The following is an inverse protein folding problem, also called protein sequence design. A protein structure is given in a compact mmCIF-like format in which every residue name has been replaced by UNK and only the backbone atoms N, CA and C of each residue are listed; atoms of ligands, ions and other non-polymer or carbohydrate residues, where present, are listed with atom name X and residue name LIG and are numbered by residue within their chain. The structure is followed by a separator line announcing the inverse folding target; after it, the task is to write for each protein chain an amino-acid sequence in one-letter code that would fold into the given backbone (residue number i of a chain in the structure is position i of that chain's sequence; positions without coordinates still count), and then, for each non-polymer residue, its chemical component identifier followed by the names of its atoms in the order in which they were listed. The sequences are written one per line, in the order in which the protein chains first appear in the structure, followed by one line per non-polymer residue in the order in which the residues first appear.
data_IF_628830460863
#
_entry.id   IF_628830460863
#
_cell.length_a   1.000
_cell.length_b   1.000
_cell.length_c   1.000
_cell.angle_alpha   90.00
_cell.angle_beta   90.00
_cell.angle_gamma   90.00
#
_symmetry.space_group_name_H-M   'P 1'
#
loop_
_entity.id
_entity.type
_entity.pdbx_description
1 polymer ?
#
# COMPACT_ATOMS: atom_id res chain seq x y z
N UNK A 1 -9.03 -8.23 -22.08
CA UNK A 1 -9.08 -9.72 -21.71
C UNK A 1 -9.00 -10.06 -19.91
N UNK A 2 -10.28 -9.98 -19.38
CA UNK A 2 -10.39 -10.16 -18.51
C UNK A 2 -11.25 -11.47 -18.24
N UNK A 3 -10.29 -12.24 -17.66
CA UNK A 3 -10.15 -13.20 -17.00
C UNK A 3 -8.62 -13.68 -15.73
N UNK A 4 -9.29 -14.20 -14.52
CA UNK A 4 -8.25 -15.55 -13.88
C UNK A 4 -7.01 -14.24 -13.21
N UNK A 5 -7.60 -13.59 -12.04
CA UNK A 5 -6.88 -13.81 -10.81
C UNK A 5 -7.55 -13.97 -9.42
N UNK A 6 -8.74 -14.46 -9.40
CA UNK A 6 -9.79 -14.61 -7.98
C UNK A 6 -9.18 -15.91 -7.48
N UNK A 7 -7.91 -15.80 -7.09
CA UNK A 7 -7.59 -17.02 -5.84
C UNK A 7 -6.78 -16.34 -4.99
N UNK A 8 -6.97 -16.69 -3.72
CA UNK A 8 -5.76 -16.22 -2.67
C UNK A 8 -6.05 -15.14 -1.81
N UNK A 9 -7.09 -14.71 -1.57
CA UNK A 9 -6.95 -14.41 0.23
C UNK A 9 -8.10 -14.73 1.41
N UNK A 10 -7.40 -15.53 2.02
CA UNK A 10 -8.16 -16.19 3.45
C UNK A 10 -8.40 -15.04 4.34
N UNK A 11 -9.45 -13.94 4.35
CA UNK A 11 -9.82 -13.13 5.12
C UNK A 11 -10.55 -14.10 6.39
N UNK A 12 -9.72 -14.61 7.26
CA UNK A 12 -10.23 -14.97 8.51
C UNK A 12 -10.94 -13.91 9.48
N UNK A 13 -12.14 -14.07 9.36
CA UNK A 13 -12.70 -12.92 10.04
C UNK A 13 -13.47 -14.39 11.18
N UNK A 14 -12.80 -14.60 12.16
CA UNK A 14 -13.41 -14.76 13.19
C UNK A 14 -14.61 -14.27 14.06
N UNK A 15 -16.08 -15.25 13.43
CA UNK A 15 -17.18 -14.46 14.28
C UNK A 15 -16.90 -15.14 15.65
N UNK A 16 -16.94 -14.13 16.66
CA UNK A 16 -16.98 -14.56 17.72
C UNK A 16 -17.78 -14.87 18.26
N UNK A 17 -18.68 -16.08 18.31
CA UNK A 17 -19.59 -17.32 18.94
C UNK A 17 -19.71 -17.43 20.86
N UNK A 18 -20.48 -16.79 20.96
CA UNK A 18 -20.24 -16.94 22.63
C UNK A 18 -20.06 -18.76 23.08
N UNK A 19 -19.77 -19.24 23.86
CA UNK A 19 -19.80 -20.02 24.56
C UNK A 19 -20.74 -20.28 25.39
N UNK A 20 -21.92 -20.73 25.28
CA UNK A 20 -22.58 -21.18 26.53
C UNK A 20 -21.99 -22.32 27.94
N UNK A 21 -22.39 -20.87 28.99
CA UNK A 21 -21.60 -21.52 29.95
C UNK A 21 -22.52 -22.47 30.64
N UNK A 22 -21.86 -23.74 30.56
CA UNK A 22 -22.36 -25.20 31.75
C UNK A 22 -21.74 -25.00 32.87
N UNK A 23 -22.59 -24.72 33.77
CA UNK A 23 -22.33 -24.82 35.16
C UNK A 23 -21.76 -26.32 35.46
N UNK A 24 -21.05 -26.15 36.07
CA UNK A 24 -20.40 -27.47 36.57
C UNK A 24 -20.25 -27.23 37.93
N UNK A 25 -21.54 -27.51 38.84
CA UNK A 25 -21.14 -27.98 40.71
C UNK A 25 -20.22 -28.28 40.79
N UNK A 26 -18.87 -27.77 41.74
CA UNK A 26 -17.80 -28.92 42.29
C UNK A 26 -18.22 -27.73 43.65
N UNK A 27 -18.02 -28.95 44.43
CA UNK A 27 -18.85 -28.96 45.93
C UNK A 27 -17.36 -28.30 46.55
N UNK A 28 -18.19 -26.80 47.84
CA UNK A 28 -16.93 -26.16 48.64
C UNK A 28 -16.58 -27.57 49.86
N UNK A 29 -15.21 -27.91 49.55
CA UNK A 29 -14.78 -28.17 51.29
C UNK A 29 -14.11 -26.82 51.54
N UNK A 30 -14.77 -26.83 53.11
CA UNK A 30 -14.32 -25.73 53.83
C UNK A 30 -13.19 -25.74 54.72
N UNK A 31 -11.89 -25.05 54.09
CA UNK A 31 -10.76 -24.55 54.73
C UNK A 31 -10.64 -22.96 54.96
N UNK A 32 -10.46 -22.91 56.44
CA UNK A 32 -10.08 -21.82 57.19
C UNK A 32 -9.62 -20.77 56.53
N UNK A 33 -10.30 -19.63 56.61
CA UNK A 33 -10.05 -18.48 56.43
C UNK A 33 -8.59 -17.99 56.84
N UNK A 34 -7.57 -18.28 56.03
CA UNK A 34 -6.80 -16.56 56.67
C UNK A 34 -7.06 -15.60 55.74
N UNK A 35 -6.77 -14.79 56.31
CA UNK A 35 -6.66 -13.16 55.44
C UNK A 35 -6.16 -12.91 54.29
N UNK A 36 -6.51 -13.62 53.25
CA UNK A 36 -5.84 -13.50 52.04
C UNK A 36 -5.27 -11.69 51.85
N UNK A 37 -3.78 -11.57 52.03
CA UNK A 37 -3.27 -10.82 51.35
C UNK A 37 -2.80 -10.94 49.88
N UNK A 38 -3.82 -9.49 49.71
CA UNK A 38 -4.00 -9.67 47.82
C UNK A 38 -2.77 -9.56 47.41
N UNK A 39 -1.92 -10.43 47.15
CA UNK A 39 -0.63 -10.19 45.81
C UNK A 39 -1.43 -9.87 44.33
N UNK A 40 -1.09 -8.76 44.32
CA UNK A 40 -1.01 -7.70 43.18
C UNK A 40 -1.21 -9.21 41.99
N UNK A 41 -2.28 -9.23 41.24
CA UNK A 41 -1.71 -10.46 40.52
C UNK A 41 -1.00 -10.11 39.22
N UNK A 42 0.20 -11.49 39.54
CA UNK A 42 1.38 -11.22 38.43
C UNK A 42 1.11 -11.03 37.22
N UNK A 43 0.95 -9.95 36.59
CA UNK A 43 0.43 -9.58 34.88
C UNK A 43 2.03 -10.39 34.17
N UNK A 44 1.62 -11.13 33.29
CA UNK A 44 3.14 -11.93 32.55
C UNK A 44 2.52 -11.68 30.72
N UNK A 45 4.04 -11.53 30.26
CA UNK A 45 3.61 -11.97 28.53
C UNK A 45 3.07 -10.62 27.88
N UNK A 46 2.39 -10.65 27.44
CA UNK A 46 1.37 -9.83 26.69
C UNK A 46 1.14 -8.67 27.74
N UNK A 47 0.45 -8.76 28.32
CA UNK A 47 -0.08 -7.88 29.55
C UNK A 47 0.74 -6.87 30.15
N UNK A 48 2.12 -7.54 30.50
CA UNK A 48 3.21 -7.09 30.99
C UNK A 48 4.00 -5.85 29.90
N UNK A 49 4.18 -6.42 28.77
CA UNK A 49 4.34 -5.63 27.54
C UNK A 49 3.30 -4.50 27.51
N UNK A 50 1.90 -4.62 27.78
CA UNK A 50 1.11 -3.39 27.71
C UNK A 50 1.25 -2.51 28.41
N UNK A 51 1.76 -2.50 30.01
CA UNK A 51 1.71 -1.75 30.58
C UNK A 51 3.13 -1.38 30.48
N UNK A 52 4.27 -1.64 30.12
CA UNK A 52 5.76 -1.71 29.69
C UNK A 52 5.27 -0.05 28.61
N UNK A 53 4.37 -0.52 27.86
CA UNK A 53 3.77 0.29 26.56
C UNK A 53 3.52 1.28 27.08
N UNK A 54 2.51 1.33 28.12
CA UNK A 54 1.34 2.51 29.07
C UNK A 54 2.41 3.24 29.81
N UNK A 55 3.71 2.95 30.65
CA UNK A 55 4.82 3.84 30.91
C UNK A 55 5.05 4.55 29.87
N UNK A 56 5.65 4.31 29.17
CA UNK A 56 6.63 4.50 27.87
C UNK A 56 5.71 6.08 27.04
N UNK A 57 4.87 5.51 26.92
CA UNK A 57 3.33 6.82 26.22
C UNK A 57 2.79 7.40 27.36
N UNK A 58 2.65 7.38 28.76
CA UNK A 58 2.30 8.22 29.87
C UNK A 58 4.05 8.95 29.75
N UNK A 59 4.80 9.07 29.86
CA UNK A 59 6.11 9.52 29.90
C UNK A 59 6.06 10.55 28.85
N UNK A 60 6.08 9.80 27.51
CA UNK A 60 6.37 10.54 26.30
C UNK A 60 4.97 11.67 26.13
N UNK A 61 3.96 11.66 26.30
CA UNK A 61 2.51 12.31 26.79
C UNK A 61 3.15 13.59 27.99
N UNK A 62 3.45 13.31 29.12
CA UNK A 62 3.83 13.95 30.12
C UNK A 62 5.03 14.97 30.36
N UNK A 63 5.98 13.97 29.97
CA UNK A 63 7.21 15.26 29.98
C UNK A 63 7.31 16.48 28.67
N UNK A 64 8.38 17.16 29.81
CA UNK A 64 8.45 18.75 28.72
C UNK A 64 9.83 18.09 28.70
N UNK A 65 10.17 18.91 27.40
CA UNK A 65 11.57 18.89 26.76
C UNK A 65 12.76 19.57 27.22
N UNK A 66 12.69 20.05 28.59
CA UNK A 66 13.77 20.68 29.25
C UNK A 66 14.35 20.37 30.55
N UNK A 67 14.13 18.81 30.87
CA UNK A 67 14.89 18.08 32.11
C UNK A 67 13.84 16.22 32.18
N UNK A 68 14.67 15.76 31.20
CA UNK A 68 14.09 14.34 30.91
C UNK A 68 15.22 13.41 31.53
N UNK A 69 14.86 12.39 32.41
CA UNK A 69 15.39 11.40 32.76
C UNK A 69 15.23 10.10 32.22
N UNK A 70 16.01 9.68 30.92
CA UNK A 70 15.81 8.62 30.64
C UNK A 70 16.38 7.25 31.22
N UNK A 71 17.12 7.61 31.83
CA UNK A 71 17.37 6.12 32.88
C UNK A 71 16.56 5.87 33.62
N UNK A 72 15.99 6.85 34.48
CA UNK A 72 14.45 6.77 35.39
C UNK A 72 13.77 5.72 34.45
N UNK A 73 13.27 6.08 33.21
CA UNK A 73 12.32 5.76 32.14
C UNK A 73 12.61 4.57 31.98
N UNK A 74 13.99 4.50 31.67
CA UNK A 74 14.37 2.67 31.21
C UNK A 74 14.30 1.81 32.46
N UNK A 75 14.81 2.23 33.42
CA UNK A 75 14.34 1.53 35.10
C UNK A 75 12.70 1.12 34.96
N UNK A 76 11.80 2.10 35.01
CA UNK A 76 10.62 1.89 35.22
C UNK A 76 10.36 0.66 34.29
N UNK A 77 10.58 0.78 33.29
CA UNK A 77 9.94 0.27 32.18
C UNK A 77 10.77 -1.44 32.24
N UNK A 78 11.78 -1.38 32.81
CA UNK A 78 12.76 -2.72 33.02
C UNK A 78 12.10 -3.22 33.94
N UNK A 79 11.54 -2.60 35.23
CA UNK A 79 11.43 -3.40 36.68
C UNK A 79 9.99 -3.84 36.45
N UNK A 80 9.41 -4.40 34.96
CA UNK A 80 8.27 -5.23 35.20
C UNK A 80 8.56 -6.20 34.34
N UNK A 81 8.91 -7.00 35.34
CA UNK A 81 9.52 -8.32 34.53
C UNK A 81 8.32 -9.10 34.23
N UNK A 82 8.91 -9.91 33.09
CA UNK A 82 8.37 -10.79 32.12
C UNK A 82 6.97 -10.30 31.07
N UNK A 83 7.88 -8.95 30.71
CA UNK A 83 7.23 -8.42 29.52
C UNK A 83 8.08 -8.86 28.39
N UNK A 84 8.01 -8.36 27.28
CA UNK A 84 8.57 -8.60 26.16
C UNK A 84 9.59 -7.35 25.90
N UNK A 85 9.23 -6.19 26.16
CA UNK A 85 10.34 -5.06 26.30
C UNK A 85 11.52 -5.64 27.17
N UNK A 86 12.63 -5.43 27.03
CA UNK A 86 13.89 -5.81 27.36
C UNK A 86 15.38 -4.83 26.90
N UNK A 87 16.32 -4.85 27.82
CA UNK A 87 17.14 -4.04 27.06
C UNK A 87 17.59 -4.18 25.56
N UNK A 88 17.75 -5.03 25.18
CA UNK A 88 18.00 -5.25 23.78
C UNK A 88 16.87 -4.61 22.88
N UNK A 89 15.88 -4.15 23.14
CA UNK A 89 14.36 -3.73 22.03
C UNK A 89 14.34 -2.35 22.57
N UNK A 90 14.20 -1.76 24.12
CA UNK A 90 13.93 -0.68 24.97
C UNK A 90 13.89 0.17 24.02
N UNK A 91 14.98 0.99 23.74
CA UNK A 91 15.16 1.64 22.94
C UNK A 91 14.95 2.47 21.94
N UNK A 92 14.30 0.95 21.09
CA UNK A 92 13.59 1.01 19.42
C UNK A 92 11.77 1.82 19.90
N UNK A 93 11.58 0.85 21.47
CA UNK A 93 10.17 1.07 21.81
C UNK A 93 9.90 2.58 22.54
N UNK A 94 10.78 3.15 22.98
CA UNK A 94 10.99 4.81 23.47
C UNK A 94 11.03 5.67 22.26
N UNK A 95 12.11 5.46 21.21
CA UNK A 95 12.17 6.43 20.08
C UNK A 95 10.62 6.22 19.42
N UNK A 96 10.34 5.15 19.24
CA UNK A 96 8.87 4.79 18.15
C UNK A 96 7.46 5.31 18.73
N UNK A 97 7.30 5.21 20.08
CA UNK A 97 6.64 6.00 20.95
C UNK A 97 6.60 7.86 20.59
N UNK A 98 7.77 8.34 20.84
CA UNK A 98 8.01 9.45 20.89
C UNK A 98 7.67 9.71 19.33
N UNK A 99 8.36 9.37 18.57
CA UNK A 99 7.72 9.39 16.53
C UNK A 99 6.12 9.33 16.65
N UNK A 100 5.38 7.85 17.32
CA UNK A 100 4.41 8.37 16.84
C UNK A 100 3.35 9.55 17.50
N UNK A 101 3.97 9.50 18.78
CA UNK A 101 3.29 10.99 19.36
C UNK A 101 3.58 12.49 18.70
N UNK A 102 4.02 12.43 17.85
CA UNK A 102 4.72 13.69 16.78
C UNK A 102 5.83 14.77 17.95
N UNK A 103 6.63 13.72 18.81
CA UNK A 103 7.42 14.98 19.87
C UNK A 103 8.94 14.77 19.29
N UNK A 104 9.08 15.92 18.20
CA UNK A 104 10.21 15.36 17.57
C UNK A 104 11.35 15.86 18.53
N UNK A 105 11.05 16.86 19.38
CA UNK A 105 12.04 16.99 21.00
C UNK A 105 12.22 16.22 21.37
N UNK A 106 11.64 15.21 21.45
CA UNK A 106 11.71 13.86 22.12
C UNK A 106 12.63 13.18 21.86
N UNK A 107 12.26 12.62 19.92
CA UNK A 107 13.21 11.91 19.48
C UNK A 107 14.38 12.34 19.15
N UNK A 108 14.47 13.53 19.05
CA UNK A 108 16.22 14.28 19.34
C UNK A 108 16.50 14.47 20.33
N UNK A 109 15.85 14.31 21.28
CA UNK A 109 16.43 14.51 23.16
C UNK A 109 17.40 12.90 23.21
N UNK A 110 16.38 11.76 22.77
CA UNK A 110 16.44 10.78 23.26
C UNK A 110 17.84 9.90 22.43
N UNK A 111 18.18 10.28 20.78
CA UNK A 111 18.75 10.17 20.16
C UNK A 111 20.12 10.45 20.48
N UNK A 112 20.46 11.79 21.27
CA UNK A 112 21.61 12.85 21.62
C UNK A 112 21.90 11.51 23.05
N UNK A 113 20.80 11.19 24.08
CA UNK A 113 21.08 10.35 25.14
C UNK A 113 21.69 9.03 24.68
N UNK A 114 21.23 8.29 23.54
CA UNK A 114 21.90 7.26 23.29
C UNK A 114 22.87 7.11 22.78
N UNK A 115 23.70 8.28 22.04
CA UNK A 115 25.15 8.40 21.54
C UNK A 115 25.78 8.27 22.55
N UNK A 116 25.16 9.47 23.55
CA UNK A 116 25.90 9.52 25.10
C UNK A 116 26.71 8.28 25.81
N UNK A 117 25.15 7.49 25.62
CA UNK A 117 25.76 6.13 26.39
C UNK A 117 26.41 5.20 25.66
N UNK A 118 26.22 5.15 24.24
CA UNK A 118 26.91 4.35 23.07
C UNK A 118 28.43 4.65 22.55
N UNK A 119 29.08 5.81 23.28
CA UNK A 119 30.59 6.13 22.48
C UNK A 119 29.91 6.66 20.56
N UNK A 120 28.67 6.99 20.94
CA UNK A 120 28.45 7.78 19.36
C UNK A 120 27.85 6.99 18.17
N UNK A 121 28.07 5.99 18.78
CA UNK A 121 27.07 4.58 17.93
C UNK A 121 26.36 3.51 18.38
N UNK A 122 24.74 4.25 17.67
CA UNK A 122 24.06 3.40 18.24
C UNK A 122 23.53 2.42 17.11
N UNK A 123 22.90 1.28 17.38
CA UNK A 123 22.67 0.11 16.43
C UNK A 123 21.83 0.02 14.99
N UNK A 124 22.07 -0.12 14.17
CA UNK A 124 21.64 0.16 12.86
C UNK A 124 20.02 0.62 13.02
N UNK A 125 19.25 -0.39 13.51
CA UNK A 125 17.66 -0.43 13.49
C UNK A 125 17.27 0.99 14.24
N UNK A 126 17.90 1.38 15.03
CA UNK A 126 17.55 2.40 15.84
C UNK A 126 18.39 4.05 15.02
N UNK A 127 19.10 3.72 14.56
CA UNK A 127 19.33 4.84 13.29
C UNK A 127 18.28 4.97 12.38
N UNK A 128 18.05 3.69 11.60
CA UNK A 128 16.93 3.89 10.72
C UNK A 128 15.87 4.46 11.05
N UNK A 129 15.23 3.64 12.53
CA UNK A 129 14.49 4.67 12.58
C UNK A 129 14.02 5.66 13.45
N UNK A 130 15.56 6.34 13.73
CA UNK A 130 15.26 8.08 13.93
C UNK A 130 15.41 8.80 12.58
N UNK A 131 15.81 8.28 11.15
CA UNK A 131 15.89 8.53 10.00
C UNK A 131 14.30 8.83 9.85
N UNK A 132 13.66 7.59 10.46
CA UNK A 132 12.14 7.30 9.81
C UNK A 132 11.31 8.50 10.70
N UNK A 133 11.53 8.67 11.54
CA UNK A 133 10.56 9.46 12.41
C UNK A 133 11.32 11.29 11.94
N UNK A 134 12.42 11.49 11.76
CA UNK A 134 12.54 12.57 11.00
C UNK A 134 11.57 13.06 9.76
N UNK A 135 11.60 11.75 9.23
CA UNK A 135 10.86 11.83 7.24
C UNK A 135 9.61 12.11 7.88
N UNK A 136 8.74 11.63 9.45
CA UNK A 136 7.69 11.60 9.37
C UNK A 136 7.11 13.19 10.24
N UNK A 137 8.01 14.29 10.60
CA UNK A 137 8.35 15.48 11.14
C UNK A 137 8.88 16.57 10.33
N UNK A 138 9.08 16.12 8.67
CA UNK A 138 10.49 16.81 8.42
C UNK A 138 10.43 18.28 8.16
N UNK A 139 8.99 19.41 8.13
CA UNK A 139 8.53 20.53 8.12
C UNK A 139 9.36 21.22 9.37
N UNK A 140 9.78 20.59 10.43
CA UNK A 140 10.55 21.39 11.58
C UNK A 140 11.92 21.04 11.83
N UNK A 141 12.43 20.58 10.94
CA UNK A 141 14.21 20.14 10.51
C UNK A 141 14.60 21.54 10.70
N UNK A 142 15.81 21.71 11.38
CA UNK A 142 16.61 22.65 11.31
C UNK A 142 17.84 22.54 10.13
N UNK A 143 18.50 23.40 9.92
CA UNK A 143 19.40 23.15 8.63
C UNK A 143 20.49 22.09 9.35
N UNK A 144 21.01 22.60 10.59
CA UNK A 144 21.81 21.31 11.73
C UNK A 144 21.24 20.15 11.90
N UNK A 145 20.06 19.98 11.16
CA UNK A 145 19.43 18.20 11.75
C UNK A 145 19.12 17.91 10.14
N UNK A 146 18.95 18.96 9.52
CA UNK A 146 19.27 18.26 7.90
C UNK A 146 20.87 17.64 7.56
N UNK A 147 22.03 18.49 7.90
CA UNK A 147 23.52 18.11 7.80
C UNK A 147 23.16 16.74 8.45
N UNK A 148 22.94 16.79 9.75
CA UNK A 148 23.09 15.56 10.54
C UNK A 148 22.72 14.29 9.80
N UNK A 149 21.01 14.06 9.49
CA UNK A 149 20.79 13.26 8.65
C UNK A 149 21.44 12.74 7.52
N UNK A 150 21.95 13.84 6.57
CA UNK A 150 22.89 13.87 5.26
C UNK A 150 23.92 13.09 5.55
N UNK A 151 24.75 13.29 6.76
CA UNK A 151 26.22 12.55 7.06
C UNK A 151 25.60 11.46 7.81
N UNK A 152 24.46 11.17 8.08
CA UNK A 152 24.21 9.58 8.20
C UNK A 152 23.57 9.23 7.14
N UNK A 153 23.11 9.15 6.76
CA UNK A 153 23.27 8.44 5.37
C UNK A 153 23.68 8.44 4.55
N UNK A 154 24.76 8.91 4.49
CA UNK A 154 25.97 8.70 3.35
C UNK A 154 26.87 7.88 4.18
N UNK A 155 27.11 7.64 5.42
CA UNK A 155 27.77 6.92 6.02
C UNK A 155 27.07 5.43 6.24
N UNK A 156 25.78 5.40 6.51
CA UNK A 156 25.30 4.25 6.51
C UNK A 156 24.93 3.74 5.22
N UNK A 157 24.83 4.21 4.10
CA UNK A 157 24.95 3.78 2.55
C UNK A 157 26.25 3.21 2.56
N UNK A 158 27.62 4.02 2.52
CA UNK A 158 28.57 3.70 2.27
C UNK A 158 29.12 2.25 3.08
N UNK A 159 28.86 2.43 4.10
CA UNK A 159 29.05 1.09 4.89
C UNK A 159 28.50 0.08 5.06
N UNK A 160 27.39 0.00 4.34
CA UNK A 160 26.21 -1.10 4.72
C UNK A 160 26.11 -1.76 3.17
N UNK A 161 27.14 -1.20 2.08
CA UNK A 161 26.13 -1.17 0.72
C UNK A 161 26.32 -2.91 0.57
N UNK A 162 26.79 -3.54 1.52
CA UNK A 162 27.18 -5.35 0.77
C UNK A 162 25.69 -5.46 1.68
N UNK A 163 25.27 -5.25 2.81
CA UNK A 163 23.65 -5.36 3.24
C UNK A 163 22.48 -4.62 2.81
N UNK A 164 22.44 -3.81 1.72
CA UNK A 164 21.58 -3.59 0.99
C UNK A 164 20.33 -4.50 0.71
N UNK A 165 19.77 -3.94 0.92
CA UNK A 165 18.00 -4.46 1.02
C UNK A 165 17.11 -3.28 0.71
N UNK A 166 15.84 -3.71 0.19
CA UNK A 166 14.65 -2.51 0.86
C UNK A 166 14.22 -2.10 1.10
N UNK A 167 14.01 -2.52 3.01
CA UNK A 167 14.13 -1.45 4.15
C UNK A 167 15.34 -0.43 4.37
N UNK A 168 16.74 -1.17 4.23
CA UNK A 168 17.71 -0.29 4.58
C UNK A 168 17.78 0.67 3.13
N UNK A 169 17.53 0.49 2.41
CA UNK A 169 17.42 1.61 0.93
C UNK A 169 16.53 2.76 1.39
N UNK A 170 14.91 2.40 1.48
CA UNK A 170 14.02 3.15 2.06
C UNK A 170 14.42 3.38 3.09
N UNK A 171 14.78 3.86 4.17
CA UNK A 171 15.30 4.12 5.22
C UNK A 171 16.38 5.34 4.94
N UNK A 172 17.37 5.05 4.19
CA UNK A 172 18.24 6.21 3.53
C UNK A 172 17.53 6.89 2.56
N UNK A 173 16.85 7.02 1.99
CA UNK A 173 16.30 7.76 0.97
C UNK A 173 15.32 8.48 1.76
N UNK A 174 14.13 8.19 2.41
CA UNK A 174 13.82 8.64 3.04
C UNK A 174 14.27 9.99 4.04
N UNK A 175 15.73 9.28 4.38
CA UNK A 175 16.43 10.73 5.25
C UNK A 175 17.25 12.08 3.95
N UNK A 176 17.16 11.22 2.96
CA UNK A 176 18.01 11.42 2.18
C UNK A 176 16.45 13.10 1.51
N UNK A 177 15.97 12.57 1.27
CA UNK A 177 14.03 13.19 1.19
C UNK A 177 14.06 14.56 2.05
N UNK A 178 15.07 14.54 3.31
CA UNK A 178 14.81 15.57 3.95
C UNK A 178 15.80 16.46 3.92
N UNK A 179 16.43 16.28 2.85
CA UNK A 179 17.33 17.59 2.89
C UNK A 179 17.80 17.87 1.37
N UNK A 180 18.77 18.93 1.25
CA UNK A 180 18.95 19.46 -0.19
C UNK A 180 19.70 18.31 -0.75
N UNK A 181 20.09 17.30 -0.86
CA UNK A 181 21.18 16.17 -1.40
C UNK A 181 19.76 14.83 -1.74
N UNK A 182 18.41 15.20 -2.24
CA UNK A 182 17.58 14.39 -2.14
C UNK A 182 17.80 13.80 -3.24
N UNK A 183 18.24 14.01 -4.37
CA UNK A 183 18.54 13.30 -6.21
C UNK A 183 19.86 12.89 -5.50
N UNK A 184 20.66 12.22 -4.76
CA UNK A 184 21.73 11.45 -4.40
C UNK A 184 20.83 10.18 -4.24
N UNK A 185 19.63 10.07 -4.08
CA UNK A 185 18.43 9.01 -3.70
C UNK A 185 18.52 8.09 -5.46
N UNK A 186 18.46 8.80 -6.42
CA UNK A 186 18.25 8.29 -7.32
C UNK A 186 19.51 7.26 -7.95
N UNK A 187 20.39 8.30 -7.56
CA UNK A 187 22.49 7.56 -7.96
C UNK A 187 22.14 5.98 -6.73
N UNK A 188 21.88 6.40 -5.33
CA UNK A 188 21.93 5.26 -4.45
C UNK A 188 20.99 4.23 -4.35
N UNK A 189 19.85 4.83 -5.21
CA UNK A 189 19.12 3.57 -6.04
C UNK A 189 19.82 2.71 -7.15
N UNK A 190 20.12 3.85 -8.09
CA UNK A 190 21.21 2.56 -8.94
C UNK A 190 22.54 1.59 -8.73
N UNK A 191 22.89 2.48 -7.79
CA UNK A 191 24.36 1.97 -6.68
C UNK A 191 23.81 0.61 -6.38
N UNK A 192 22.50 0.61 -5.45
CA UNK A 192 22.35 -0.65 -4.60
C UNK A 192 21.90 -1.79 -5.37
N UNK A 193 21.86 -2.36 -6.70
CA UNK A 193 22.19 -3.00 -7.33
C UNK A 193 20.40 -3.64 -6.98
N UNK A 194 19.40 -3.47 -6.03
CA UNK A 194 18.68 -3.84 -6.13
C UNK A 194 17.34 -3.17 -6.98
N UNK A 195 17.46 -3.07 -7.84
CA UNK A 195 16.20 -1.76 -8.63
C UNK A 195 14.81 -2.78 -8.76
N UNK A 196 15.53 -4.03 -8.72
CA UNK A 196 14.06 -4.66 -9.11
C UNK A 196 12.69 -4.55 -7.78
N UNK A 197 13.60 -4.72 -6.84
CA UNK A 197 13.03 -4.95 -5.39
C UNK A 197 12.67 -3.65 -4.75
N UNK A 198 12.72 -2.53 -5.44
CA UNK A 198 12.53 -0.90 -5.08
C UNK A 198 11.03 -1.10 -4.57
N UNK A 199 10.56 -0.75 -3.43
CA UNK A 199 9.13 -0.25 -2.33
C UNK A 199 9.28 1.01 -3.07
N UNK A 200 7.38 0.36 -3.16
CA UNK A 200 6.60 1.69 -3.66
C UNK A 200 6.86 3.12 -2.47
N UNK A 201 6.85 2.72 -1.03
CA UNK A 201 7.21 3.92 -0.30
C UNK A 201 9.16 4.67 -1.08
N UNK A 202 9.48 3.65 -1.20
CA UNK A 202 11.10 4.52 -1.57
C UNK A 202 10.89 5.23 -2.63
N UNK A 203 9.96 5.36 -3.76
CA UNK A 203 9.49 5.97 -4.74
C UNK A 203 8.56 6.68 -4.72
N UNK A 204 7.63 6.69 -3.43
CA UNK A 204 6.40 7.55 -3.43
C UNK A 204 7.59 8.88 -2.34
N UNK A 205 8.54 8.74 -1.69
CA UNK A 205 9.45 9.43 -1.14
C UNK A 205 10.09 10.62 -1.98
N UNK A 206 10.84 9.98 -3.21
CA UNK A 206 11.24 10.35 -4.09
C UNK A 206 9.99 11.80 -5.04
N UNK A 207 9.35 11.12 -5.66
CA UNK A 207 8.11 11.39 -6.22
C UNK A 207 7.39 13.06 -5.41
N UNK A 208 7.19 12.90 -4.29
CA UNK A 208 6.56 13.55 -3.10
C UNK A 208 7.91 15.39 -2.85
N UNK A 209 9.28 14.41 -2.83
CA UNK A 209 10.32 15.88 -2.65
C UNK A 209 10.14 16.44 -4.30
N UNK A 210 10.25 15.94 -5.04
CA UNK A 210 10.16 16.50 -6.84
C UNK A 210 9.46 17.20 -7.01
N UNK A 211 7.77 16.79 -6.37
CA UNK A 211 6.94 17.58 -6.37
C UNK A 211 6.94 19.20 -5.33
N UNK A 212 8.10 18.65 -4.55
CA UNK A 212 7.78 19.80 -3.50
C UNK A 212 8.92 20.96 -4.15
N UNK A 213 9.90 20.40 -5.16
CA UNK A 213 11.26 21.34 -5.83
C UNK A 213 10.80 21.85 -7.19
N UNK A 214 9.61 21.70 -7.29
CA UNK A 214 8.35 22.12 -8.43
C UNK A 214 9.15 20.70 -9.72
N UNK A 215 9.94 20.13 -9.68
CA UNK A 215 10.58 19.36 -10.69
C UNK A 215 9.48 17.89 -11.28
N UNK A 216 8.29 18.85 -11.96
CA UNK A 216 7.49 18.15 -12.53
C UNK A 216 7.53 16.90 -13.86
N UNK A 217 8.70 16.65 -14.27
CA UNK A 217 9.30 15.69 -15.48
C UNK A 217 9.30 14.77 -14.92
N UNK A 218 10.67 14.95 -13.85
CA UNK A 218 10.70 13.91 -13.07
C UNK A 218 9.87 12.94 -12.13
N UNK A 219 9.45 13.72 -11.29
CA UNK A 219 8.37 13.55 -10.63
C UNK A 219 7.49 12.61 -11.60
N UNK A 220 6.59 12.79 -12.65
CA UNK A 220 6.06 11.67 -13.85
C UNK A 220 6.60 10.72 -14.05
N UNK A 221 8.40 11.29 -14.71
CA UNK A 221 8.97 10.19 -14.86
C UNK A 221 8.92 8.65 -13.35
N UNK A 222 9.40 8.96 -12.41
CA UNK A 222 8.99 8.19 -11.50
C UNK A 222 7.51 7.83 -11.24
N UNK A 223 6.50 8.27 -11.41
CA UNK A 223 5.35 7.72 -11.22
C UNK A 223 5.03 6.97 -12.07
N UNK A 224 5.22 6.94 -13.58
CA UNK A 224 5.72 6.05 -14.66
C UNK A 224 6.38 4.75 -14.05
N UNK A 225 7.44 4.71 -13.62
CA UNK A 225 7.80 3.66 -13.22
C UNK A 225 7.78 2.88 -11.87
N UNK A 226 7.04 3.94 -10.80
CA UNK A 226 6.22 3.18 -9.94
C UNK A 226 4.94 2.26 -10.21
N UNK A 227 4.46 2.93 -11.40
CA UNK A 227 2.90 2.21 -11.92
C UNK A 227 3.54 0.82 -12.64
N UNK A 228 4.45 0.66 -13.61
CA UNK A 228 4.51 -0.58 -13.98
C UNK A 228 5.21 -1.28 -13.21
N UNK A 229 6.03 -0.96 -12.31
CA UNK A 229 6.58 -1.98 -11.03
C UNK A 229 5.38 -3.02 -10.31
N UNK A 230 4.59 -1.48 -9.47
CA UNK A 230 3.90 -2.17 -8.38
C UNK A 230 1.76 -2.04 -8.98
N UNK A 231 1.77 -1.51 -9.99
CA UNK A 231 0.75 -0.89 -10.72
C UNK A 231 -0.29 -0.85 -9.74
N UNK A 232 0.35 0.04 -8.58
CA UNK A 232 -0.11 1.30 -7.46
C UNK A 232 0.13 2.51 -8.22
N UNK A 233 -0.98 3.29 -7.27
CA UNK A 233 -0.86 5.11 -7.66
C UNK A 233 -1.62 5.24 -5.94
N UNK A 234 -0.21 5.62 -5.28
CA UNK A 234 -0.26 6.29 -3.67
C UNK A 234 -1.34 7.20 -3.55
N UNK A 235 -2.02 7.41 -2.64
CA UNK A 235 -3.28 8.48 -2.78
C UNK A 235 -2.27 10.02 -2.65
N UNK A 236 -1.45 10.03 -1.64
CA UNK A 236 -0.74 11.24 -1.62
C UNK A 236 0.03 11.98 -2.46
N UNK A 237 0.31 11.14 -3.18
CA UNK A 237 1.30 11.08 -4.79
C UNK A 237 -0.18 12.06 -5.76
N UNK A 238 -1.05 11.80 -5.63
CA UNK A 238 -2.14 12.45 -6.32
C UNK A 238 -2.67 13.69 -5.56
N UNK A 239 -2.55 13.78 -4.23
CA UNK A 239 -2.81 14.63 -3.36
C UNK A 239 -1.73 16.17 -3.33
N UNK A 240 -0.27 15.57 -3.61
CA UNK A 240 0.77 16.34 -3.81
C UNK A 240 0.54 16.76 -5.25
N UNK A 241 0.09 15.98 -6.15
CA UNK A 241 -0.22 16.71 -8.11
C UNK A 241 -1.23 17.87 -7.62
N UNK A 242 -2.01 17.80 -7.05
CA UNK A 242 -3.12 18.77 -7.08
C UNK A 242 -3.22 19.88 -6.47
N UNK A 243 -2.09 19.79 -5.23
CA UNK A 243 -1.59 20.63 -4.30
C UNK A 243 -0.72 21.83 -5.27
N UNK A 244 0.49 21.20 -6.17
CA UNK A 244 1.08 21.65 -7.07
C UNK A 244 0.64 22.11 -7.64
N UNK A 245 -0.54 21.76 -8.60
CA UNK A 245 -1.33 22.55 -9.52
C UNK A 245 -2.14 23.92 -9.27
N UNK A 246 -2.73 23.83 -7.61
CA UNK A 246 -3.33 25.14 -7.24
C UNK A 246 -2.11 25.92 -7.36
N UNK A 247 -0.96 25.80 -6.77
CA UNK A 247 0.45 26.65 -6.91
C UNK A 247 1.13 27.49 -8.51
N UNK A 248 1.07 26.53 -9.32
CA UNK A 248 1.93 26.28 -10.00
C UNK A 248 0.91 26.19 -11.76
N UNK A 249 0.85 27.40 -12.26
CA UNK A 249 0.09 27.70 -13.86
C UNK A 249 0.26 26.48 -14.09
N UNK A 250 1.62 26.29 -14.88
CA UNK A 250 2.07 25.03 -15.57
C UNK A 250 1.85 23.41 -15.54
N UNK A 251 0.96 23.72 -14.54
CA UNK A 251 0.53 22.10 -13.68
C UNK A 251 -1.12 21.82 -14.43
N UNK A 252 -1.57 20.91 -14.60
CA UNK A 252 -2.74 20.68 -15.33
C UNK A 252 -2.93 19.08 -14.52
N UNK A 253 -4.16 19.55 -13.93
CA UNK A 253 -4.89 18.56 -12.73
C UNK A 253 -5.10 17.14 -14.05
N UNK A 254 -5.47 17.46 -14.97
CA UNK A 254 -5.99 16.91 -16.48
C UNK A 254 -4.87 15.73 -16.33
N UNK A 255 -3.68 15.52 -16.32
CA UNK A 255 -2.40 15.26 -16.22
C UNK A 255 -2.73 13.74 -15.69
N UNK A 256 -3.03 13.52 -14.16
CA UNK A 256 -3.34 12.80 -13.46
C UNK A 256 -4.48 12.08 -13.87
N UNK A 257 -5.71 12.53 -14.47
CA UNK A 257 -6.71 11.93 -14.48
C UNK A 257 -6.85 11.02 -16.17
N UNK A 258 -5.74 11.80 -16.93
CA UNK A 258 -5.38 10.96 -18.35
C UNK A 258 -4.85 9.44 -18.09
N UNK A 259 -3.63 10.22 -16.98
CA UNK A 259 -2.94 9.15 -16.24
C UNK A 259 -3.33 7.56 -15.76
N UNK A 260 -4.51 8.07 -15.19
CA UNK A 260 -5.68 7.19 -14.59
C UNK A 260 -6.60 6.42 -15.71
N UNK A 261 -6.63 7.34 -16.28
CA UNK A 261 -7.62 6.63 -17.62
C UNK A 261 -6.95 5.66 -18.83
N UNK A 262 -5.58 6.29 -19.07
CA UNK A 262 -5.35 5.39 -19.88
C UNK A 262 -4.37 4.21 -19.36
N UNK A 263 -4.22 3.96 -18.39
CA UNK A 263 -3.51 2.74 -17.45
C UNK A 263 -5.07 2.10 -16.81
N UNK A 264 -5.87 2.40 -17.21
CA UNK A 264 -7.25 1.24 -16.78
C UNK A 264 -7.17 1.49 -15.11
N UNK A 265 -7.07 2.29 -15.08
CA UNK A 265 -6.83 2.32 -13.41
C UNK A 265 -8.54 1.97 -12.75
N UNK A 266 -7.44 0.78 -11.62
CA UNK A 266 -9.35 0.51 -10.93
C UNK A 266 -9.17 1.84 -9.51
N UNK A 267 -10.55 3.05 -9.76
CA UNK A 267 -9.98 4.14 -8.86
C UNK A 267 -10.56 3.73 -7.54
N UNK A 268 -9.94 3.51 -6.35
CA UNK A 268 -10.84 3.01 -5.17
C UNK A 268 -11.36 4.42 -4.45
N UNK A 269 -12.10 4.57 -3.61
CA UNK A 269 -13.21 5.02 -2.72
C UNK A 269 -12.89 6.19 -2.34
N UNK A 270 -11.31 5.81 -1.46
CA UNK A 270 -10.20 7.51 -1.28
C UNK A 270 -9.87 8.74 -2.32
N UNK A 271 -9.45 7.31 -3.17
CA UNK A 271 -9.02 8.28 -4.33
C UNK A 271 -10.03 9.11 -5.04
N UNK A 272 -11.66 8.08 -5.45
CA UNK A 272 -12.55 8.79 -6.00
C UNK A 272 -12.93 10.18 -5.04
N UNK A 273 -12.91 10.30 -3.79
CA UNK A 273 -13.34 10.72 -2.74
C UNK A 273 -12.52 12.44 -3.01
N UNK A 274 -11.33 12.20 -3.13
CA UNK A 274 -10.06 13.25 -3.42
C UNK A 274 -10.09 13.91 -4.51
N UNK A 275 -10.26 13.06 -5.60
CA UNK A 275 -10.23 13.73 -7.14
C UNK A 275 -11.84 14.92 -6.95
N UNK A 276 -12.36 14.61 -6.51
CA UNK A 276 -13.79 14.89 -6.12
C UNK A 276 -14.27 16.39 -5.93
N UNK A 277 -13.43 16.10 -4.52
CA UNK A 277 -13.49 17.02 -3.67
C UNK A 277 -12.19 18.09 -4.22
N UNK A 278 -11.27 17.75 -4.71
CA UNK A 278 -10.14 19.19 -5.12
C UNK A 278 -10.79 20.11 -6.62
N UNK A 279 -11.56 18.96 -7.16
CA UNK A 279 -12.35 19.07 -8.32
C UNK A 279 -13.79 20.60 -8.31
N UNK A 280 -13.96 20.08 -7.12
CA UNK A 280 -15.27 21.08 -6.43
C UNK A 280 -14.46 22.33 -5.99
N UNK A 281 -13.55 22.28 -5.38
CA UNK A 281 -12.83 23.25 -4.77
C UNK A 281 -12.36 24.47 -5.75
N UNK A 282 -12.04 23.70 -7.19
CA UNK A 282 -12.09 24.53 -8.58
C UNK A 282 -13.64 25.01 -9.27
N UNK A 283 -14.66 25.28 -8.52
CA UNK A 283 -15.42 25.10 -9.02
C UNK A 283 -16.56 24.07 -9.69
N UNK A 284 -15.86 23.36 -10.33
CA UNK A 284 -16.86 22.47 -10.96
C UNK A 284 -17.70 21.84 -10.35
N UNK A 285 -18.80 21.62 -10.87
CA UNK A 285 -19.93 20.46 -9.66
C UNK A 285 -19.67 19.23 -9.94
N UNK A 286 -18.95 18.41 -9.23
CA UNK A 286 -18.65 17.29 -9.08
C UNK A 286 -19.88 16.40 -7.85
N UNK A 287 -19.84 15.39 -8.68
CA UNK A 287 -20.94 14.50 -8.05
C UNK A 287 -20.78 12.91 -7.80
N UNK A 288 -20.97 12.14 -6.73
CA UNK A 288 -21.22 11.00 -7.23
C UNK A 288 -22.71 10.22 -7.62
N UNK A 289 -22.66 9.03 -8.56
CA UNK A 289 -24.09 8.91 -9.47
C UNK A 289 -23.58 7.01 -9.33
N UNK A 290 -25.06 6.78 -10.47
CA UNK A 290 -25.19 5.55 -10.93
C UNK A 290 -25.28 5.80 -11.91
N UNK A 291 -24.70 4.64 -12.85
CA UNK A 291 -25.16 4.26 -14.42
C UNK A 291 -26.47 3.54 -14.44
N UNK A 292 -27.29 3.58 -15.08
CA UNK A 292 -28.56 2.34 -15.86
C UNK A 292 -27.54 1.24 -16.75
N UNK A 293 -27.40 0.47 -16.41
CA UNK A 293 -27.17 -0.96 -17.02
C UNK A 293 -27.32 -0.89 -18.33
N UNK A 294 -28.77 -0.79 -18.45
CA UNK A 294 -29.33 -1.07 -19.89
C UNK A 294 -28.91 -0.26 -21.11
N UNK A 295 -28.30 1.04 -21.08
CA UNK A 295 -27.97 2.65 -21.81
C UNK A 295 -27.09 2.41 -21.47
N UNK A 296 -26.41 2.11 -20.38
CA UNK A 296 -24.94 3.39 -20.09
C UNK A 296 -25.35 4.45 -19.39
N UNK A 297 -26.19 5.40 -19.02
CA UNK A 297 -26.77 7.06 -19.41
C UNK A 297 -26.81 7.14 -17.05
N UNK A 298 -25.79 8.35 -17.25
CA UNK A 298 -25.65 8.61 -16.28
C UNK A 298 -26.95 8.88 -15.42
N UNK A 299 -27.36 8.77 -14.43
CA UNK A 299 -28.60 9.26 -13.70
C UNK A 299 -28.59 10.58 -13.06
N UNK A 300 -27.31 11.20 -13.10
CA UNK A 300 -27.73 12.84 -12.52
C UNK A 300 -27.54 13.39 -13.87
N UNK A 301 -26.55 13.62 -14.55
CA UNK A 301 -26.58 14.17 -15.83
C UNK A 301 -27.18 13.77 -17.24
N UNK A 302 -27.73 12.32 -17.45
CA UNK A 302 -28.76 11.65 -18.45
C UNK A 302 -27.35 11.67 -19.86
N UNK A 303 -26.07 11.59 -19.59
CA UNK A 303 -25.15 11.15 -21.06
C UNK A 303 -24.94 10.23 -20.75
N UNK A 304 -25.05 9.57 -22.11
CA UNK A 304 -24.12 8.31 -22.11
C UNK A 304 -23.02 8.05 -22.51
N UNK A 305 -22.70 7.23 -21.20
CA UNK A 305 -20.93 6.84 -21.27
C UNK A 305 -20.32 6.36 -22.68
N UNK A 306 -19.07 7.11 -22.97
CA UNK A 306 -18.88 6.41 -23.90
C UNK A 306 -17.95 4.98 -24.11
N UNK A 307 -18.45 4.11 -25.18
CA UNK A 307 -18.40 2.86 -25.26
C UNK A 307 -17.08 2.94 -25.26
N UNK A 308 -16.14 1.59 -24.85
CA UNK A 308 -15.07 1.02 -25.21
C UNK A 308 -14.75 0.45 -26.37
N UNK A 309 -14.37 1.52 -27.45
CA UNK A 309 -14.54 0.96 -29.14
C UNK A 309 -13.03 0.07 -29.23
N UNK A 310 -12.42 -0.78 -29.53
CA UNK A 310 -11.52 -1.14 -30.04
C UNK A 310 -11.31 -0.94 -31.70
N UNK A 311 -10.21 -0.10 -31.71
CA UNK A 311 -10.16 0.18 -33.27
C UNK A 311 -9.53 -1.25 -33.81
N UNK A 312 -9.63 -1.57 -35.81
CA UNK A 312 -9.11 -2.67 -36.46
C UNK A 312 -7.89 -2.60 -36.04
N UNK A 313 -6.99 -1.82 -36.27
CA UNK A 313 -5.04 -2.03 -35.67
C UNK A 313 -5.52 -2.35 -34.16
N UNK A 314 -6.00 -2.11 -33.00
CA UNK A 314 -5.35 -2.62 -31.74
C UNK A 314 -5.95 -3.77 -31.90
N UNK A 315 -6.94 -4.40 -32.51
CA UNK A 315 -7.82 -5.57 -32.58
C UNK A 315 -6.92 -6.70 -33.77
N UNK A 316 -6.17 -6.35 -34.77
CA UNK A 316 -5.30 -6.57 -35.12
C UNK A 316 -3.92 -7.02 -34.51
N UNK A 317 -3.13 -5.71 -33.71
CA UNK A 317 -1.92 -6.06 -32.57
C UNK A 317 -2.47 -7.16 -31.89
N UNK A 318 -3.54 -6.81 -31.35
CA UNK A 318 -4.34 -7.89 -30.31
C UNK A 318 -4.11 -9.87 -30.91
N UNK A 319 -4.48 -9.77 -31.95
CA UNK A 319 -4.85 -11.10 -32.52
C UNK A 319 -3.27 -11.21 -32.83
N UNK A 320 -2.61 -10.82 -33.75
CA UNK A 320 -1.28 -10.67 -33.78
C UNK A 320 -0.30 -11.07 -33.01
N UNK A 321 -0.43 -10.88 -31.79
CA UNK A 321 0.31 -10.86 -30.49
C UNK A 321 0.09 -12.71 -30.05
N UNK A 322 -1.61 -12.53 -29.80
CA UNK A 322 -2.36 -13.42 -29.31
C UNK A 322 -1.41 -15.43 -30.17
N UNK A 323 -1.77 -14.63 -31.66
CA UNK A 323 -0.99 -15.96 -32.22
C UNK A 323 0.36 -16.47 -32.13
N UNK A 324 0.78 -15.36 -32.43
CA UNK A 324 2.75 -15.85 -32.18
C UNK A 324 2.82 -15.99 -30.25
N UNK A 325 2.49 -15.63 -29.89
CA UNK A 325 3.03 -15.97 -28.69
C UNK A 325 1.85 -17.13 -27.76
N UNK A 326 0.94 -17.14 -27.75
CA UNK A 326 0.33 -18.41 -27.53
C UNK A 326 0.36 -19.39 -27.56
N UNK A 327 -0.35 -19.22 -29.72
CA UNK A 327 -0.70 -20.79 -30.38
C UNK A 327 0.90 -21.13 -31.11
N UNK A 328 1.70 -20.11 -31.61
CA UNK A 328 2.70 -20.86 -32.22
C UNK A 328 4.45 -20.31 -30.82
N UNK A 329 3.75 -19.90 -30.14
CA UNK A 329 5.08 -19.60 -29.08
C UNK A 329 5.95 -21.26 -28.81
N UNK A 330 6.78 -21.05 -27.55
CA UNK A 330 8.19 -22.48 -27.76
C UNK A 330 7.51 -23.72 -27.54
N UNK A 331 6.47 -23.86 -27.20
CA UNK A 331 5.71 -24.94 -26.69
C UNK A 331 4.68 -25.08 -27.33
N UNK A 332 4.66 -25.16 -28.66
CA UNK A 332 3.66 -25.98 -30.02
C UNK A 332 3.04 -27.04 -29.07
N UNK A 333 3.61 -27.68 -28.71
CA UNK A 333 3.40 -29.33 -28.05
C UNK A 333 2.22 -29.24 -26.88
N UNK A 334 1.71 -28.36 -26.19
CA UNK A 334 1.23 -28.21 -24.70
C UNK A 334 -0.17 -28.22 -25.04
N UNK A 335 -0.86 -28.11 -26.19
CA UNK A 335 -1.95 -27.54 -26.46
C UNK A 335 -2.70 -28.07 -27.52
N UNK A 336 -2.07 -28.04 -28.89
CA UNK A 336 -2.74 -28.17 -30.45
C UNK A 336 -1.43 -28.70 -31.07
N UNK A 337 -1.98 -29.26 -32.33
CA UNK A 337 -0.84 -29.73 -33.19
C UNK A 337 -0.72 -28.46 -34.45
N UNK A 338 0.18 -27.93 -34.70
CA UNK A 338 0.03 -27.43 -36.37
C UNK A 338 -0.74 -27.68 -37.51
N UNK A 339 -1.31 -28.68 -37.57
CA UNK A 339 -2.23 -29.28 -38.92
C UNK A 339 -3.28 -29.34 -38.40
N UNK A 340 -3.44 -29.00 -37.17
CA UNK A 340 -5.83 -28.60 -36.59
C UNK A 340 -5.59 -27.11 -36.32
N UNK A 341 -4.64 -26.72 -36.17
CA UNK A 341 -4.66 -24.86 -35.88
C UNK A 341 -4.82 -24.49 -37.52
N UNK A 342 -4.01 -25.27 -38.50
CA UNK A 342 -4.24 -24.91 -39.78
C UNK A 342 -5.74 -25.25 -40.87
N UNK A 343 -5.92 -26.31 -40.38
CA UNK A 343 -7.45 -26.63 -40.74
C UNK A 343 -8.13 -25.87 -39.97
N UNK A 344 -8.23 -25.13 -38.84
CA UNK A 344 -9.15 -24.81 -38.16
C UNK A 344 -9.00 -23.17 -38.79
N UNK A 345 -8.23 -22.59 -39.11
CA UNK A 345 -7.78 -21.64 -39.74
C UNK A 345 -8.68 -21.64 -40.92
N UNK A 346 -8.44 -22.31 -41.94
CA UNK A 346 -8.89 -22.70 -43.49
C UNK A 346 -10.63 -22.95 -43.46
N UNK A 347 -10.85 -23.71 -42.42
CA UNK A 347 -12.32 -23.49 -41.87
C UNK A 347 -13.10 -22.50 -41.45
N UNK A 348 -12.13 -21.45 -40.86
CA UNK A 348 -12.84 -19.94 -40.77
C UNK A 348 -13.04 -19.68 -41.53
N UNK A 349 -12.07 -19.22 -42.36
CA UNK A 349 -11.53 -18.36 -43.79
C UNK A 349 -12.69 -19.24 -44.64
N UNK A 350 -13.14 -19.90 -44.82
CA UNK A 350 -14.33 -20.50 -45.47
C UNK A 350 -15.85 -20.29 -45.26
N UNK A 351 -16.13 -19.93 -43.59
CA UNK A 351 -17.05 -20.43 -43.21
C UNK A 351 -17.93 -18.92 -42.03
N UNK A 352 -16.68 -18.03 -42.56
CA UNK A 352 -16.86 -16.77 -41.35
C UNK A 352 -17.73 -15.87 -42.55
N UNK A 353 -18.70 -14.69 -41.55
CA UNK A 353 -18.60 -14.08 -40.66
C UNK A 353 -19.48 -14.97 -39.50
N UNK A 354 -18.97 -14.88 -37.90
CA UNK A 354 -19.91 -15.28 -37.01
C UNK A 354 -20.34 -14.38 -35.77
N UNK A 355 -21.42 -13.28 -35.42
CA UNK A 355 -22.10 -12.94 -34.66
C UNK A 355 -21.14 -13.13 -33.25
N UNK A 356 -21.14 -14.19 -32.89
CA UNK A 356 -21.06 -15.31 -31.55
C UNK A 356 -20.38 -16.41 -31.67
N UNK A 357 -19.18 -16.29 -30.95
CA UNK A 357 -18.44 -17.70 -30.88
C UNK A 357 -18.56 -17.90 -29.54
N UNK A 358 -18.77 -19.87 -29.03
CA UNK A 358 -19.47 -19.88 -28.17
C UNK A 358 -18.10 -21.41 -27.55
N UNK A 359 -17.71 -20.95 -26.29
CA UNK A 359 -16.99 -22.11 -25.75
C UNK A 359 -17.40 -23.28 -25.31
N UNK A 360 -17.93 -24.05 -26.38
CA UNK A 360 -18.64 -25.23 -25.64
C UNK A 360 -18.43 -26.06 -24.53
N UNK A 361 -16.88 -26.44 -24.76
CA UNK A 361 -16.77 -27.08 -23.42
C UNK A 361 -16.73 -26.31 -21.97
N UNK A 362 -16.69 -24.95 -22.07
CA UNK A 362 -16.65 -24.40 -20.71
C UNK A 362 -18.17 -23.77 -20.46
N UNK A 363 -18.75 -23.92 -21.79
CA UNK A 363 -20.48 -23.85 -21.31
C UNK A 363 -20.75 -25.61 -20.83
N UNK A 364 -20.28 -26.49 -21.38
CA UNK A 364 -20.80 -27.73 -20.67
C UNK A 364 -19.74 -28.65 -19.00
N UNK A 365 -18.97 -27.73 -18.83
CA UNK A 365 -18.49 -27.80 -17.67
C UNK A 365 -19.18 -26.74 -16.97
N UNK A 366 -20.00 -25.59 -17.12
CA UNK A 366 -20.65 -24.73 -16.13
C UNK A 366 -21.97 -25.48 -15.36
N UNK A 367 -22.65 -26.34 -16.55
CA UNK A 367 -23.87 -26.75 -16.51
C UNK A 367 -24.36 -27.82 -16.59
N UNK A 368 -22.94 -29.07 -15.93
CA UNK A 368 -22.87 -29.98 -15.47
C UNK A 368 -23.90 -30.38 -14.30
N UNK A 369 -24.63 -30.83 -14.49
CA UNK A 369 -25.84 -31.70 -13.01
C UNK A 369 -26.88 -30.45 -12.99
N UNK A 370 -27.37 -29.50 -14.32
CA UNK A 370 -28.51 -28.47 -13.85
C UNK A 370 -28.94 -28.21 -15.01
N UNK A 371 -29.16 -29.58 -16.35
CA UNK A 371 -29.71 -29.12 -17.66
C UNK A 371 -30.81 -29.96 -17.10
N UNK A 372 -31.91 -29.40 -16.58
CA UNK A 372 -33.89 -29.65 -16.84
C UNK A 372 -33.98 -28.93 -18.32
N UNK A 373 -34.30 -29.81 -19.28
CA UNK A 373 -35.24 -29.80 -20.00
C UNK A 373 -35.19 -27.81 -21.07
N UNK A 374 -34.63 -26.97 -21.01
CA UNK A 374 -34.66 -25.43 -20.75
C UNK A 374 -33.90 -24.43 -21.41
N UNK A 375 -32.68 -24.76 -21.36
CA UNK A 375 -30.90 -24.21 -20.62
C UNK A 375 -30.59 -23.86 -21.88
N UNK A 376 -30.89 -23.89 -23.59
CA UNK A 376 -30.22 -23.13 -24.02
C UNK A 376 -30.93 -21.54 -24.75
N UNK A 377 -32.09 -21.47 -24.57
CA UNK A 377 -32.62 -20.30 -24.77
C UNK A 377 -32.85 -19.03 -23.34
N UNK A 378 -32.18 -19.77 -22.49
CA UNK A 378 -31.67 -19.04 -21.12
C UNK A 378 -30.51 -18.39 -21.54
N UNK A 379 -29.60 -18.70 -22.39
CA UNK A 379 -28.16 -18.07 -22.31
C UNK A 379 -27.95 -16.74 -23.12
N UNK A 380 -29.21 -16.62 -24.40
CA UNK A 380 -29.32 -14.95 -25.05
C UNK A 380 -29.73 -14.05 -24.23
N UNK A 381 -30.72 -14.44 -23.37
CA UNK A 381 -31.55 -13.20 -22.80
C UNK A 381 -31.13 -13.04 -20.86
N UNK A 382 -30.12 -13.65 -20.13
CA UNK A 382 -29.96 -13.34 -19.34
C UNK A 382 -28.58 -12.17 -18.89
N UNK A 383 -28.63 -10.91 -18.92
CA UNK A 383 -27.23 -10.07 -18.42
C UNK A 383 -27.26 -10.67 -17.37
N UNK A 384 -26.02 -10.64 -16.36
CA UNK A 384 -24.97 -11.00 -15.46
C UNK A 384 -25.65 -9.68 -14.51
N UNK A 385 -26.28 -9.58 -13.15
CA UNK A 385 -26.45 -8.57 -12.23
C UNK A 385 -24.77 -8.30 -12.06
N UNK A 386 -24.24 -7.04 -12.55
CA UNK A 386 -23.14 -6.68 -12.75
C UNK A 386 -23.47 -5.70 -11.31
N UNK A 387 -22.46 -5.83 -9.78
CA UNK A 387 -22.82 -4.89 -9.40
C UNK A 387 -22.73 -3.05 -9.87
N UNK A 388 -23.65 -2.79 -9.22
CA UNK A 388 -23.88 -1.35 -9.13
C UNK A 388 -22.59 -0.67 -9.32
N UNK A 389 -21.94 0.27 -10.88
CA UNK A 389 -20.49 0.65 -10.62
C UNK A 389 -20.88 2.45 -9.80
N UNK A 390 -20.69 3.16 -8.49
CA UNK A 390 -20.49 4.00 -8.54
C UNK A 390 -19.68 4.39 -9.46
N UNK A 391 -19.88 5.97 -9.75
CA UNK A 391 -18.94 6.82 -10.38
C UNK A 391 -19.46 7.95 -9.85
N UNK A 392 -18.16 8.70 -10.36
CA UNK A 392 -18.00 10.32 -10.35
C UNK A 392 -18.33 11.02 -11.53
N UNK A 393 -19.83 11.72 -11.47
CA UNK A 393 -19.98 12.84 -12.79
C UNK A 393 -19.27 14.07 -12.21
N UNK A 394 -18.52 15.18 -13.01
CA UNK A 394 -17.88 15.91 -13.06
C UNK A 394 -19.23 17.00 -14.28
#
# INVERSE_FOLDING_TARGET
MCSLIRKHLPWNLLKVVSPRQTIIHTQRLLSVVTPDIIEPRKVKGRFASEEQKRIIAEFVTKSSSTFIDWNELKSSVLSINRGYINEKNINGCILEACSQQKRSDLVKSFMKYVKECSNGKPNLALELLYIRSWYKSREELTDDDQYEIQTSCQSLFKNNLHLMNPVLLEAIVMGLCCTPLWRDSLEFIKASKIENDITVNTLTCIILRAFEESEMDLGWTLIHNLFNRHRILPLEIVAAWFSLCEKNVNCSYRRVLEFLRDNEYIIREDLAELIRNKIKQSGIKATTTMVYHHNGKCKNCNQVLKNVDITDSEFKMLQECFLSNVMVGKNIFNNSSPQELNDFKDFIEITAPYDVVVDGLNLAYAYRGKVGNHSIYFLVNTQPSVPSLELICV
#
